data_IF_650049666097
#
_entry.id   IF_650049666097
#
_cell.length_a   1.000
_cell.length_b   1.000
_cell.length_c   1.000
_cell.angle_alpha   90.00
_cell.angle_beta   90.00
_cell.angle_gamma   90.00
#
_symmetry.space_group_name_H-M   'P 1'
#
loop_
_entity.id
_entity.type
_entity.pdbx_description
1 polymer ?
#
# COMPACT_ATOMS: atom_id res chain seq x y z
N UNK A 1 14.87 2.67 -8.40
CA UNK A 1 15.49 1.19 -7.43
C UNK A 1 14.26 0.43 -7.99
N UNK A 2 15.49 -0.92 -8.19
CA UNK A 2 14.36 -1.86 -9.22
C UNK A 2 14.00 -2.59 -7.57
N UNK A 3 12.63 -2.66 -8.01
CA UNK A 3 11.46 -3.28 -7.06
C UNK A 3 12.01 -4.53 -6.93
N UNK A 4 11.82 -5.67 -8.44
CA UNK A 4 12.09 -6.53 -8.65
C UNK A 4 13.37 -7.57 -7.94
N UNK A 5 14.32 -6.80 -8.61
CA UNK A 5 15.68 -7.15 -8.09
C UNK A 5 15.36 -7.44 -6.51
N UNK A 6 14.75 -6.64 -5.47
CA UNK A 6 14.82 -6.42 -4.40
C UNK A 6 14.22 -7.10 -3.90
N UNK A 7 13.01 -7.89 -4.60
CA UNK A 7 12.14 -8.85 -3.76
C UNK A 7 12.80 -10.14 -3.88
N UNK A 8 13.80 -9.86 -5.43
CA UNK A 8 14.24 -11.81 -5.42
C UNK A 8 15.30 -11.84 -4.34
N UNK A 9 16.09 -10.71 -3.87
CA UNK A 9 17.42 -10.71 -2.46
C UNK A 9 16.89 -11.12 -1.82
N UNK A 10 15.16 -10.83 -1.31
CA UNK A 10 14.45 -11.40 0.13
C UNK A 10 13.30 -12.65 -0.30
N UNK A 11 13.42 -13.35 -1.35
CA UNK A 11 12.73 -13.94 -1.53
C UNK A 11 12.25 -15.36 -0.78
N UNK A 12 13.52 -15.59 -0.23
CA UNK A 12 13.35 -16.51 0.91
C UNK A 12 12.60 -16.29 2.53
N UNK A 13 12.50 -15.20 2.41
CA UNK A 13 12.19 -14.08 3.69
C UNK A 13 10.38 -13.61 3.36
N UNK A 14 9.93 -13.78 1.97
CA UNK A 14 8.31 -13.20 1.63
C UNK A 14 7.78 -14.50 0.78
N UNK A 15 8.33 -15.69 0.70
CA UNK A 15 7.53 -16.40 -0.61
C UNK A 15 6.36 -16.55 0.22
N UNK A 16 5.55 -16.53 1.61
CA UNK A 16 4.25 -16.76 1.81
C UNK A 16 3.78 -16.05 3.04
N UNK A 17 4.36 -14.72 2.49
CA UNK A 17 4.07 -13.50 3.29
C UNK A 17 3.83 -12.08 2.74
N UNK A 18 2.55 -11.29 2.94
CA UNK A 18 2.51 -10.13 2.18
C UNK A 18 3.80 -9.07 2.30
N UNK A 19 3.85 -7.73 2.24
CA UNK A 19 4.83 -6.94 2.10
C UNK A 19 4.29 -5.62 1.86
N UNK A 20 4.48 -4.38 2.69
CA UNK A 20 4.22 -3.38 2.21
C UNK A 20 4.97 -2.26 1.30
N UNK A 21 4.49 -2.08 -0.12
CA UNK A 21 5.14 -1.47 -0.74
C UNK A 21 5.27 0.14 -0.86
N UNK A 22 5.53 1.02 -0.97
CA UNK A 22 5.07 2.44 -0.84
C UNK A 22 4.83 2.91 -1.94
N UNK A 23 3.87 3.27 -1.76
CA UNK A 23 2.54 3.81 -3.13
C UNK A 23 3.37 4.31 -4.14
N UNK A 24 4.13 5.15 -4.33
CA UNK A 24 4.95 6.26 -5.37
C UNK A 24 5.31 4.55 -5.92
N UNK A 25 6.00 3.61 -5.22
CA UNK A 25 6.83 2.75 -6.00
C UNK A 25 5.88 1.53 -6.18
N UNK A 26 5.03 1.00 -5.83
CA UNK A 26 4.39 0.18 -6.50
C UNK A 26 3.93 0.98 -7.61
N UNK A 27 3.12 2.25 -7.72
CA UNK A 27 2.61 2.48 -8.97
C UNK A 27 3.58 3.32 -9.92
N UNK A 28 4.52 3.30 -9.68
CA UNK A 28 6.09 3.66 -10.70
C UNK A 28 5.63 2.66 -12.10
N UNK A 29 5.74 3.27 -13.10
CA UNK A 29 5.76 3.18 -14.62
C UNK A 29 6.48 1.37 -14.91
N UNK A 30 7.63 1.83 -14.21
CA UNK A 30 8.76 0.35 -14.43
C UNK A 30 8.03 -0.82 -13.76
N UNK A 31 6.92 -0.59 -12.55
CA UNK A 31 6.85 -1.73 -12.06
C UNK A 31 5.37 -1.93 -12.84
N UNK A 32 4.64 -1.52 -13.55
CA UNK A 32 3.28 -1.66 -14.04
C UNK A 32 3.24 -3.39 -14.52
N UNK A 33 4.42 -3.69 -14.85
CA UNK A 33 3.88 -5.33 -15.66
C UNK A 33 3.88 -6.39 -14.84
N UNK A 34 4.75 -6.20 -13.46
CA UNK A 34 4.59 -6.33 -12.39
C UNK A 34 3.86 -6.74 -11.31
N UNK A 35 2.98 -5.44 -11.30
CA UNK A 35 2.56 -4.70 -9.85
C UNK A 35 1.03 -4.61 -10.25
N UNK A 36 -0.03 -5.74 -9.73
CA UNK A 36 -1.56 -5.01 -10.15
C UNK A 36 -2.08 -4.74 -9.04
N UNK A 37 -2.68 -3.99 -8.79
CA UNK A 37 -3.83 -3.19 -7.78
C UNK A 37 -5.46 -3.58 -8.41
N UNK A 38 -6.05 -4.09 -7.24
CA UNK A 38 -7.84 -3.85 -7.97
C UNK A 38 -8.40 -2.93 -8.57
N UNK A 39 -7.80 -1.70 -8.47
CA UNK A 39 -8.29 -0.57 -9.41
C UNK A 39 -6.91 -0.60 -10.30
N UNK A 40 -7.28 -0.90 -11.57
CA UNK A 40 -6.26 -1.30 -12.56
C UNK A 40 -6.41 -0.09 -14.42
N UNK A 41 -7.59 0.35 -14.03
CA UNK A 41 -7.86 0.95 -14.93
C UNK A 41 -7.25 2.92 -14.76
N UNK A 42 -6.89 3.02 -16.38
CA UNK A 42 -6.25 4.35 -15.99
C UNK A 42 -6.90 5.73 -15.41
N UNK A 43 -8.26 5.85 -15.79
CA UNK A 43 -8.84 6.87 -15.15
C UNK A 43 -9.32 6.71 -13.44
N UNK A 44 -9.37 5.38 -12.92
CA UNK A 44 -9.15 5.25 -11.59
C UNK A 44 -8.12 5.63 -10.99
N UNK A 45 -7.16 5.14 -11.70
CA UNK A 45 -5.81 5.54 -10.93
C UNK A 45 -5.29 6.64 -11.10
N UNK A 46 -5.63 7.11 -12.02
CA UNK A 46 -5.43 8.83 -11.79
C UNK A 46 -6.48 9.83 -11.03
N UNK A 47 -7.64 9.08 -10.75
CA UNK A 47 -8.58 9.28 -9.84
C UNK A 47 -8.14 9.35 -7.88
N UNK A 48 -7.67 8.25 -8.02
CA UNK A 48 -6.67 7.41 -6.74
C UNK A 48 -5.06 8.30 -6.60
N UNK A 49 -4.82 8.98 -7.35
CA UNK A 49 -3.64 9.56 -7.68
C UNK A 49 -3.97 10.58 -6.92
N UNK A 50 -4.92 11.70 -7.71
CA UNK A 50 -5.88 12.62 -7.41
C UNK A 50 -5.65 12.38 -5.56
N UNK A 51 -6.69 11.92 -4.94
CA UNK A 51 -7.21 11.32 -3.63
C UNK A 51 -5.80 11.61 -2.78
N UNK A 52 -4.54 10.94 -3.18
CA UNK A 52 -3.34 10.71 -2.56
C UNK A 52 -2.66 11.61 -2.25
N UNK A 53 -2.68 12.99 -3.48
CA UNK A 53 -2.27 14.42 -3.05
C UNK A 53 -2.74 15.24 -2.17
N UNK A 54 -4.65 14.76 -1.76
CA UNK A 54 -4.90 15.56 -1.45
C UNK A 54 -4.80 15.40 0.21
N UNK A 55 -4.78 14.16 0.03
CA UNK A 55 -4.59 13.39 1.24
C UNK A 55 -2.91 14.24 2.10
N UNK A 56 -2.00 14.34 1.09
CA UNK A 56 -0.72 14.60 2.00
C UNK A 56 -1.29 16.36 1.96
N UNK A 57 -1.90 16.99 1.09
CA UNK A 57 -2.12 17.96 1.32
C UNK A 57 -2.73 18.52 2.22
N UNK A 58 -3.53 17.65 3.29
CA UNK A 58 -4.08 17.71 4.59
C UNK A 58 -3.22 17.08 5.73
N UNK A 59 -2.29 16.30 5.15
CA UNK A 59 -1.02 15.72 6.21
C UNK A 59 -0.03 15.52 5.41
N UNK A 60 1.12 16.20 5.22
CA UNK A 60 2.10 16.08 4.75
C UNK A 60 3.11 14.77 5.09
N UNK A 61 3.16 14.47 6.37
CA UNK A 61 3.65 13.62 6.86
C UNK A 61 2.68 12.12 6.71
N UNK A 62 1.33 12.14 6.21
CA UNK A 62 1.11 10.86 5.71
C UNK A 62 2.01 10.03 4.80
N UNK A 63 2.31 8.97 5.45
CA UNK A 63 3.26 7.68 5.00
C UNK A 63 1.81 6.95 4.02
N UNK A 64 1.68 6.23 2.69
CA UNK A 64 1.54 5.26 2.40
C UNK A 64 1.76 3.90 1.62
N UNK A 65 1.06 3.04 2.10
CA UNK A 65 1.94 2.19 1.34
C UNK A 65 0.68 1.16 0.73
N UNK A 66 1.13 -0.08 -0.56
CA UNK A 66 0.34 -0.64 -0.81
C UNK A 66 0.36 -2.29 0.24
N UNK A 67 -0.64 -2.98 0.40
CA UNK A 67 -0.24 -4.00 1.14
C UNK A 67 -0.49 -4.98 0.20
N UNK A 68 -0.21 -6.30 -0.18
CA UNK A 68 0.28 -6.99 -0.75
C UNK A 68 0.26 -8.19 -0.56
N UNK A 69 -0.63 -9.42 -0.52
CA UNK A 69 -0.87 -10.27 -1.20
C UNK A 69 0.75 -11.17 -0.82
N UNK A 70 0.56 -12.47 -0.79
CA UNK A 70 1.92 -13.52 -0.61
C UNK A 70 2.25 -13.36 -2.55
N UNK A 71 3.33 -13.02 -2.27
CA UNK A 71 4.14 -12.58 -3.83
C UNK A 71 4.62 -13.58 -4.91
N UNK A 72 3.64 -13.77 -6.04
CA UNK A 72 4.05 -15.24 -6.81
C UNK A 72 5.39 -15.11 -7.45
N UNK A 73 6.53 -15.88 -7.26
CA UNK A 73 7.50 -16.00 -7.86
C UNK A 73 7.04 -16.85 -8.63
N UNK A 74 6.64 -16.89 -9.68
CA UNK A 74 6.81 -17.60 -10.85
C UNK A 74 8.03 -18.03 -11.65
N UNK A 75 8.70 -19.06 -12.03
CA UNK A 75 10.28 -19.58 -12.98
C UNK A 75 10.85 -18.23 -13.12
N UNK A 76 10.03 -17.57 -14.21
CA UNK A 76 10.59 -16.65 -15.03
C UNK A 76 10.09 -15.16 -14.48
N UNK A 77 8.62 -15.16 -14.07
CA UNK A 77 8.00 -13.69 -13.78
C UNK A 77 7.84 -13.84 -12.43
N UNK A 78 7.96 -12.19 -11.84
CA UNK A 78 7.27 -12.02 -10.20
C UNK A 78 6.17 -11.29 -10.40
N UNK A 79 4.95 -11.54 -9.91
CA UNK A 79 3.48 -10.87 -9.75
C UNK A 79 3.42 -10.75 -8.73
N UNK A 80 2.69 -9.23 -8.35
CA UNK A 80 2.21 -8.85 -7.22
C UNK A 80 1.26 -8.27 -7.12
N UNK A 81 -0.14 -8.85 -6.68
CA UNK A 81 -1.48 -8.37 -6.68
C UNK A 81 -1.30 -8.14 -5.15
N UNK A 82 -2.35 -7.10 -4.91
CA UNK A 82 -2.69 -5.96 -4.07
C UNK A 82 -4.31 -5.77 -4.19
N UNK A 83 -4.92 -5.00 -2.88
CA UNK A 83 -6.03 -4.43 -3.03
C UNK A 83 -6.30 -3.65 -2.21
N UNK A 84 -5.45 -3.50 -1.02
CA UNK A 84 -5.63 -2.70 0.34
C UNK A 84 -4.10 -1.76 -0.06
N UNK A 85 -4.64 -0.90 0.78
CA UNK A 85 -3.78 0.88 0.70
C UNK A 85 -3.37 0.69 2.37
N UNK A 86 -2.48 0.95 2.92
CA UNK A 86 -2.61 1.15 4.42
C UNK A 86 -1.67 2.81 4.35
N UNK A 87 -3.04 3.56 4.87
CA UNK A 87 -2.62 5.00 5.32
C UNK A 87 -2.47 4.75 6.52
N UNK A 88 -1.18 5.34 7.14
CA UNK A 88 -0.81 5.96 8.82
C UNK A 88 -0.77 7.71 8.29
N UNK A 89 -1.85 8.03 8.70
CA UNK A 89 -1.91 9.53 8.98
C UNK A 89 -2.58 10.21 10.32
N UNK A 90 -2.42 11.52 10.64
CA UNK A 90 -3.12 12.01 11.45
C UNK A 90 -4.41 12.12 11.61
N UNK A 91 -4.99 11.98 10.40
CA UNK A 91 -6.83 12.30 9.46
C UNK A 91 -7.09 11.73 10.74
N UNK A 92 -8.33 11.71 10.64
CA UNK A 92 -9.35 10.74 11.39
C UNK A 92 -9.79 10.02 10.34
N UNK A 93 -10.73 9.06 10.55
CA UNK A 93 -11.58 8.18 10.04
C UNK A 93 -12.28 9.13 8.93
N UNK A 94 -13.22 10.12 8.91
CA UNK A 94 -14.49 10.78 8.42
C UNK A 94 -13.66 11.77 7.82
N UNK A 95 -12.61 12.61 8.15
CA UNK A 95 -11.67 13.23 7.33
C UNK A 95 -11.31 12.39 6.05
N UNK A 96 -10.94 11.19 6.14
CA UNK A 96 -10.74 10.15 5.03
C UNK A 96 -11.88 10.06 3.97
N UNK A 97 -13.00 9.59 5.11
CA UNK A 97 -14.05 9.23 4.03
C UNK A 97 -14.62 10.28 3.38
N UNK A 98 -14.38 11.93 4.23
CA UNK A 98 -14.72 12.76 3.48
C UNK A 98 -14.54 13.06 1.79
N UNK A 99 -12.92 13.04 1.89
CA UNK A 99 -12.22 12.98 0.49
C UNK A 99 -13.01 12.50 -0.48
N UNK A 100 -12.95 10.88 -0.03
CA UNK A 100 -14.06 9.99 -1.29
C UNK A 100 -15.12 10.27 -2.08
N UNK A 101 -16.08 11.50 -1.22
CA UNK A 101 -16.93 12.28 -1.66
C UNK A 101 -16.76 12.67 -2.60
N UNK A 102 -15.54 13.08 -2.70
CA UNK A 102 -14.97 13.76 -4.66
C UNK A 102 -14.57 12.76 -5.24
N UNK A 103 -14.19 11.58 -5.48
CA UNK A 103 -13.40 10.64 -5.45
C UNK A 103 -13.79 9.18 -5.68
N UNK A 104 -15.48 9.26 -5.86
CA UNK A 104 -16.16 7.99 -5.53
C UNK A 104 -15.84 6.86 -6.59
N UNK A 105 -15.44 7.03 -7.70
CA UNK A 105 -15.28 5.88 -8.58
C UNK A 105 -14.13 4.70 -7.83
N UNK A 106 -13.30 5.45 -6.90
CA UNK A 106 -12.24 4.73 -6.35
C UNK A 106 -12.28 4.64 -4.78
N UNK A 107 -13.57 4.14 -4.49
CA UNK A 107 -13.95 4.42 -3.01
C UNK A 107 -13.88 2.97 -2.57
N UNK A 108 -12.92 2.88 -1.35
CA UNK A 108 -13.33 1.70 -0.93
C UNK A 108 -14.09 0.63 -0.47
N UNK A 109 -14.22 -0.27 -0.31
CA UNK A 109 -15.47 -1.18 -0.46
C UNK A 109 -15.95 -1.44 1.11
N UNK A 110 -14.96 -1.64 2.14
CA UNK A 110 -14.67 -1.27 3.17
C UNK A 110 -14.95 0.26 4.33
N UNK A 111 -14.83 1.53 3.28
CA UNK A 111 -14.79 2.94 3.85
C UNK A 111 -16.14 3.47 5.05
N UNK A 112 -16.78 2.72 5.00
CA UNK A 112 -17.93 2.93 6.09
C UNK A 112 -17.79 2.15 7.47
N UNK A 113 -16.80 0.79 7.47
CA UNK A 113 -16.33 -0.10 8.47
C UNK A 113 -14.90 0.36 8.73
N UNK A 114 -14.35 1.34 8.11
CA UNK A 114 -12.70 1.61 8.81
C UNK A 114 -12.98 2.04 9.99
N UNK A 115 -12.15 0.85 11.08
CA UNK A 115 -12.01 1.34 12.24
C UNK A 115 -10.35 1.35 12.22
N UNK A 116 -9.51 1.82 13.42
CA UNK A 116 -8.31 2.07 13.25
C UNK A 116 -7.61 0.80 13.39
N UNK A 117 -6.98 0.00 12.43
CA UNK A 117 -6.73 -0.89 12.24
C UNK A 117 -5.84 -1.69 13.28
N UNK A 118 -5.98 -2.72 14.24
CA UNK A 118 -4.98 -3.41 14.79
C UNK A 118 -4.21 -3.87 14.49
N UNK A 119 -3.09 -3.69 12.58
CA UNK A 119 -2.48 -4.28 12.45
C UNK A 119 -2.59 -5.67 11.62
N UNK A 120 -3.77 -5.11 10.96
CA UNK A 120 -3.17 -5.77 9.21
C UNK A 120 -3.69 -7.30 9.37
N UNK A 121 -4.50 -7.46 8.95
CA UNK A 121 -4.77 -9.34 8.28
C UNK A 121 -3.77 -10.02 7.46
N UNK A 122 -2.89 -10.73 8.10
CA UNK A 122 -1.93 -11.70 7.43
C UNK A 122 -0.91 -11.52 7.56
N UNK A 123 0.48 -12.63 7.56
CA UNK A 123 2.09 -12.38 7.89
C UNK A 123 2.40 -11.28 7.24
N UNK A 124 2.53 -9.81 7.51
CA UNK A 124 3.86 -9.17 6.94
C UNK A 124 5.17 -9.24 7.20
N UNK A 125 5.65 -9.44 6.40
CA UNK A 125 6.99 -9.96 6.40
C UNK A 125 8.06 -8.66 6.32
N UNK A 126 8.23 -8.01 5.70
CA UNK A 126 9.07 -6.61 4.89
C UNK A 126 8.07 -5.03 4.94
N UNK A 127 8.69 -4.26 4.58
CA UNK A 127 8.47 -2.82 4.21
C UNK A 127 9.34 -2.13 3.29
N UNK A 128 8.90 -1.93 1.86
CA UNK A 128 10.06 -1.43 0.83
C UNK A 128 9.18 0.24 0.81
N UNK A 129 10.83 0.53 0.60
CA UNK A 129 10.39 1.91 -0.07
C UNK A 129 11.08 2.66 -1.22
N UNK A 130 10.54 3.64 -1.76
CA UNK A 130 11.60 4.38 -2.66
C UNK A 130 13.06 4.65 -2.57
N UNK A 131 13.88 4.91 -1.03
CA UNK A 131 15.34 5.15 -1.05
C UNK A 131 15.95 3.74 -0.77
N UNK A 132 15.08 2.29 -1.28
CA UNK A 132 16.05 1.61 -0.81
C UNK A 132 16.08 1.20 0.48
N UNK A 133 15.34 1.16 1.00
CA UNK A 133 15.00 1.01 2.50
C UNK A 133 14.30 -0.37 2.51
N UNK A 134 14.50 -1.62 2.78
CA UNK A 134 13.84 -2.81 3.03
C UNK A 134 14.37 -2.96 4.88
N UNK A 135 13.38 -2.53 5.24
CA UNK A 135 12.83 -2.81 6.49
C UNK A 135 11.62 -4.12 7.26
N UNK A 136 12.46 -4.53 8.06
CA UNK A 136 11.68 -5.96 8.63
C UNK A 136 10.15 -5.51 9.35
N UNK A 137 8.84 -5.43 9.22
CA UNK A 137 7.67 -4.89 9.24
C UNK A 137 7.33 -4.62 10.79
N UNK A 138 7.74 -5.70 11.68
CA UNK A 138 8.10 -5.31 12.97
C UNK A 138 8.85 -4.17 13.54
N UNK A 139 9.87 -3.98 13.66
CA UNK A 139 11.21 -3.30 13.42
C UNK A 139 10.56 -1.99 12.93
N UNK A 140 9.98 -1.62 11.90
CA UNK A 140 9.46 -0.79 11.37
C UNK A 140 8.38 0.03 12.27
N UNK A 141 7.33 -0.50 12.19
CA UNK A 141 6.28 -0.17 13.34
C UNK A 141 6.58 0.05 14.71
N UNK A 142 7.28 -0.40 14.96
CA UNK A 142 8.56 -0.21 16.42
C UNK A 142 8.98 1.17 16.60
N UNK A 143 9.67 1.26 15.65
CA UNK A 143 10.42 2.63 15.30
C UNK A 143 9.83 3.43 15.56
N UNK A 144 9.23 3.79 14.49
CA UNK A 144 8.23 4.95 14.06
C UNK A 144 6.54 5.08 15.07
N UNK A 145 6.57 4.00 15.93
CA UNK A 145 5.22 4.14 16.68
C UNK A 145 3.84 4.08 16.06
N UNK A 146 3.86 3.77 15.03
CA UNK A 146 2.72 3.62 14.03
C UNK A 146 1.21 2.95 15.12
N UNK A 147 0.64 3.85 15.23
CA UNK A 147 -0.93 3.41 16.04
C UNK A 147 -1.95 4.21 15.56
N UNK A 148 -1.73 5.10 14.37
CA UNK A 148 -3.11 5.94 13.90
C UNK A 148 -3.08 5.19 12.10
N UNK A 149 -3.24 3.92 12.00
CA UNK A 149 -3.40 2.86 10.50
C UNK A 149 -4.19 3.20 10.18
N UNK A 150 -4.84 2.88 8.98
CA UNK A 150 -6.36 2.79 8.20
C UNK A 150 -5.80 2.24 7.24
N UNK A 151 -6.57 1.12 7.48
CA UNK A 151 -6.16 -0.32 6.01
C UNK A 151 -7.61 0.45 5.09
N UNK A 152 -7.56 0.70 3.23
CA UNK A 152 -8.65 0.43 2.74
C UNK A 152 -8.29 -0.28 1.81
N UNK A 153 -9.98 -1.09 1.68
CA UNK A 153 -9.24 -2.64 0.84
C UNK A 153 -10.58 -2.13 -0.62
N UNK A 154 -10.23 -2.91 -1.42
CA UNK A 154 -11.05 -2.85 -2.52
C UNK A 154 -11.36 -4.29 -3.30
N UNK A 155 -12.48 -4.63 -3.55
CA UNK A 155 -12.61 -5.89 -4.17
C UNK A 155 -13.44 -6.15 -5.57
#
# INVERSE_FOLDING_TARGET
MNLIETLKRYQNKILDSGILIEYSLFFDKENKDYCKFAIDEENELNELNNLILKLREKDIAAEIYVNTYNINFAKENIYIYADTLWVNSKLDVKEICNLFRYFQNVEPSDITSLDEDVTIDGEIALVVSTESIVEDYRSFIEKRQLNMIKSLYWD
#
